data_IF_496281810245
#
_entry.id   IF_496281810245
#
_cell.length_a   1.000
_cell.length_b   1.000
_cell.length_c   1.000
_cell.angle_alpha   90.00
_cell.angle_beta   90.00
_cell.angle_gamma   90.00
#
_symmetry.space_group_name_H-M   'P 1'
#
loop_
_entity.id
_entity.type
_entity.pdbx_description
1 polymer ?
#
# COMPACT_ATOMS: atom_id res chain seq x y z
N UNK A 1 -1.02 -23.91 3.78
CA UNK A 1 -0.50 -23.80 2.67
C UNK A 1 0.08 -22.49 2.47
N UNK A 2 1.45 -22.53 1.97
CA UNK A 2 1.96 -20.88 1.62
C UNK A 2 1.18 -20.31 0.53
N UNK A 3 1.09 -19.03 0.22
CA UNK A 3 0.31 -17.91 -0.37
C UNK A 3 1.50 -16.89 -0.58
N UNK A 4 1.33 -16.60 -1.76
CA UNK A 4 1.87 -15.42 -2.65
C UNK A 4 1.77 -14.18 -1.82
N UNK A 5 2.83 -13.87 -1.39
CA UNK A 5 2.40 -11.91 -0.72
C UNK A 5 2.36 -11.19 -2.13
N UNK A 6 1.64 -10.51 -1.83
CA UNK A 6 0.81 -9.64 -2.81
C UNK A 6 1.72 -7.31 -2.49
N UNK A 7 2.46 -7.21 -3.39
CA UNK A 7 3.14 -6.52 -3.19
C UNK A 7 2.25 -4.84 -3.75
N UNK A 8 1.67 -4.29 -2.90
CA UNK A 8 0.74 -2.48 -3.54
C UNK A 8 1.88 -1.47 -3.34
N UNK A 9 2.37 -1.62 -4.90
CA UNK A 9 3.48 -0.16 -4.83
C UNK A 9 3.28 0.87 -5.60
N UNK A 10 3.90 1.68 -5.77
CA UNK A 10 3.99 3.29 -6.48
C UNK A 10 4.35 4.71 -5.25
N UNK A 11 4.68 5.52 -5.95
CA UNK A 11 4.96 6.97 -5.29
C UNK A 11 3.88 6.94 -4.00
N UNK A 12 4.37 7.78 -3.38
CA UNK A 12 3.80 8.69 -2.14
C UNK A 12 2.67 9.22 -2.25
N UNK A 13 1.08 9.12 -1.71
CA UNK A 13 0.03 9.70 -2.40
C UNK A 13 -0.77 8.81 -3.40
N UNK A 14 -0.10 7.75 -4.06
CA UNK A 14 -1.20 7.07 -5.11
C UNK A 14 -1.97 6.03 -4.27
N UNK A 15 -1.96 5.95 -3.23
CA UNK A 15 -2.94 5.31 -2.53
C UNK A 15 -2.78 3.86 -2.17
N UNK A 16 -1.39 3.71 -1.67
CA UNK A 16 -0.88 1.97 -1.78
C UNK A 16 -1.78 1.40 -0.21
N UNK A 17 -1.43 2.65 0.79
CA UNK A 17 -1.92 2.04 2.26
C UNK A 17 -3.09 2.13 2.20
N UNK A 18 -4.07 2.71 1.51
CA UNK A 18 -6.05 2.35 1.09
C UNK A 18 -6.26 1.05 0.26
N UNK A 19 -5.62 1.09 -0.75
CA UNK A 19 -5.89 -0.17 -1.72
C UNK A 19 -5.34 -1.77 -0.66
N UNK A 20 -4.05 -1.94 -0.02
CA UNK A 20 -3.70 -2.64 0.57
C UNK A 20 -4.63 -2.71 1.93
N UNK A 21 -4.66 -2.06 2.62
CA UNK A 21 -5.89 -2.53 3.56
C UNK A 21 -7.30 -2.89 3.04
N UNK A 22 -7.55 -2.84 2.29
CA UNK A 22 -8.84 -2.89 1.78
C UNK A 22 -8.59 -4.29 0.68
N UNK A 23 -8.11 -4.29 0.32
CA UNK A 23 -7.76 -5.71 -0.43
C UNK A 23 -7.14 -6.92 0.36
N UNK A 24 -6.66 -6.59 1.40
CA UNK A 24 -6.54 -7.51 2.89
C UNK A 24 -7.42 -7.77 3.57
N UNK A 25 -8.41 -7.35 3.75
CA UNK A 25 -9.32 -7.01 4.16
C UNK A 25 -10.38 -8.03 3.38
N UNK A 26 -10.77 -8.07 2.37
CA UNK A 26 -11.44 -8.32 1.35
C UNK A 26 -10.70 -9.98 0.79
N UNK A 27 -9.77 -10.20 0.73
CA UNK A 27 -8.70 -11.68 1.06
C UNK A 27 -8.93 -12.15 1.97
N UNK A 28 -9.17 -11.80 3.56
CA UNK A 28 -8.17 -12.13 4.81
C UNK A 28 -6.93 -12.26 4.86
N UNK A 29 -6.29 -11.60 4.21
CA UNK A 29 -4.95 -12.20 4.73
C UNK A 29 -4.15 -10.46 5.61
N UNK A 30 -3.34 -10.56 6.53
CA UNK A 30 -2.61 -9.94 6.97
C UNK A 30 -2.33 -8.36 5.69
N UNK A 31 -2.24 -7.14 6.81
CA UNK A 31 -1.85 -5.81 6.18
C UNK A 31 -0.07 -5.45 6.62
N UNK A 32 0.61 -5.22 5.97
CA UNK A 32 1.90 -4.58 6.46
C UNK A 32 1.74 -2.97 5.88
N UNK A 33 2.32 -1.93 6.31
CA UNK A 33 3.03 -0.60 5.24
C UNK A 33 4.44 -0.78 5.66
N UNK A 34 4.96 -0.34 4.23
CA UNK A 34 6.67 -0.96 4.60
C UNK A 34 7.07 0.11 5.08
N UNK A 35 6.68 1.48 5.32
CA UNK A 35 6.61 3.09 5.89
C UNK A 35 7.48 2.25 7.52
N UNK A 36 6.34 1.29 8.27
CA UNK A 36 6.71 0.96 9.44
C UNK A 36 8.05 0.32 9.93
N UNK A 37 8.08 -0.37 8.88
CA UNK A 37 9.76 -0.79 8.88
C UNK A 37 10.72 -0.43 8.64
N UNK A 38 10.98 1.12 8.42
CA UNK A 38 12.18 2.19 8.59
C UNK A 38 12.85 1.71 10.00
N UNK A 39 13.78 1.80 9.39
CA UNK A 39 15.06 2.02 11.51
C UNK A 39 14.65 3.25 11.46
N UNK A 40 14.55 4.02 13.01
CA UNK A 40 14.71 5.21 13.57
C UNK A 40 15.48 6.49 12.77
N UNK A 41 16.76 5.87 12.07
CA UNK A 41 17.71 7.17 11.28
C UNK A 41 17.11 7.19 9.78
N UNK A 42 16.35 7.00 9.47
CA UNK A 42 15.66 6.61 7.93
C UNK A 42 14.31 7.99 8.35
N UNK A 43 13.69 7.40 9.47
CA UNK A 43 12.76 8.60 9.99
C UNK A 43 12.97 9.57 10.22
N UNK A 44 13.79 9.64 10.86
CA UNK A 44 14.69 10.96 11.71
C UNK A 44 14.97 11.93 10.06
N UNK A 45 16.03 11.35 8.97
CA UNK A 45 16.30 11.49 7.56
C UNK A 45 15.05 12.23 7.35
N UNK A 46 13.76 11.40 6.88
CA UNK A 46 12.61 12.08 6.23
C UNK A 46 11.95 12.71 6.73
N UNK A 47 11.61 12.63 7.90
CA UNK A 47 11.11 14.40 8.75
C UNK A 47 11.63 15.15 9.02
N UNK A 48 13.33 15.72 8.18
CA UNK A 48 13.71 16.96 8.02
C UNK A 48 13.83 17.03 6.48
N UNK A 49 12.78 16.19 5.70
CA UNK A 49 12.86 16.28 4.33
C UNK A 49 13.94 16.35 3.40
N UNK A 50 14.63 15.66 4.56
CA UNK A 50 16.31 14.64 3.65
C UNK A 50 15.73 13.48 2.92
N UNK A 51 16.17 12.94 1.72
CA UNK A 51 15.92 12.17 0.61
C UNK A 51 16.75 11.06 1.52
N UNK A 52 16.08 9.53 1.22
CA UNK A 52 16.96 8.60 1.49
C UNK A 52 17.53 8.32 0.68
N UNK A 53 19.40 7.73 0.46
CA UNK A 53 19.94 7.37 -0.31
C UNK A 53 19.65 5.51 -0.44
N UNK A 54 20.42 5.13 -1.63
CA UNK A 54 20.29 3.66 -1.45
C UNK A 54 20.63 2.60 -0.63
N UNK A 55 21.44 3.33 0.00
CA UNK A 55 22.57 2.68 1.09
C UNK A 55 21.63 2.65 2.31
N UNK A 56 21.09 3.68 2.52
CA UNK A 56 19.58 3.74 3.94
C UNK A 56 18.89 3.21 3.79
N UNK A 57 18.69 2.81 2.28
CA UNK A 57 16.96 1.68 2.57
C UNK A 57 17.68 -0.04 2.05
N UNK A 58 18.67 0.43 2.07
CA UNK A 58 19.10 -1.15 1.77
C UNK A 58 19.02 -2.27 3.20
N UNK A 59 19.19 -1.73 4.65
CA UNK A 59 18.54 -2.35 5.54
C UNK A 59 17.09 -2.36 5.52
N UNK A 60 16.48 -1.72 5.46
CA UNK A 60 14.65 -1.26 5.53
C UNK A 60 14.71 -2.44 3.98
N UNK A 61 15.20 -2.43 3.50
CA UNK A 61 14.73 -3.55 2.21
C UNK A 61 14.93 -5.10 2.85
N UNK A 62 16.34 -5.25 3.04
CA UNK A 62 16.32 -6.26 3.69
C UNK A 62 15.80 -7.19 4.93
N UNK A 63 15.05 -6.48 5.90
CA UNK A 63 14.15 -6.36 6.94
C UNK A 63 13.01 -7.02 6.00
N UNK A 64 12.51 -5.96 5.23
CA UNK A 64 11.62 -6.59 4.61
C UNK A 64 11.22 -7.92 3.64
N UNK A 65 12.25 -8.09 2.69
CA UNK A 65 12.70 -9.50 2.26
C UNK A 65 12.98 -10.50 3.51
N UNK A 66 13.08 -10.19 4.46
CA UNK A 66 13.09 -11.74 5.48
C UNK A 66 11.80 -11.89 6.00
N UNK A 67 11.06 -10.75 6.29
CA UNK A 67 9.76 -10.80 6.88
C UNK A 67 8.54 -11.15 5.41
N UNK A 68 8.77 -11.35 4.42
CA UNK A 68 8.18 -11.73 2.99
C UNK A 68 8.05 -12.90 3.52
N UNK A 69 9.39 -13.48 3.83
CA UNK A 69 9.97 -15.43 3.69
C UNK A 69 8.84 -15.89 4.88
N UNK A 70 8.40 -15.13 5.94
CA UNK A 70 8.01 -15.29 6.97
C UNK A 70 6.71 -15.49 6.88
N UNK A 71 5.95 -14.60 6.30
CA UNK A 71 4.38 -14.16 5.74
C UNK A 71 3.81 -15.06 5.19
N UNK A 72 5.11 -15.34 3.81
CA UNK A 72 4.70 -16.67 2.80
C UNK A 72 3.89 -17.64 4.01
N UNK A 73 5.13 -18.33 4.60
CA UNK A 73 4.78 -19.18 5.57
C UNK A 73 3.57 -19.35 5.96
N UNK A 74 3.06 -18.43 6.69
CA UNK A 74 1.77 -17.90 7.66
C UNK A 74 0.77 -17.70 6.68
N UNK A 75 0.70 -17.99 5.23
CA UNK A 75 -0.76 -18.24 4.38
C UNK A 75 -0.59 -16.27 3.61
N UNK A 76 0.51 -15.96 3.74
CA UNK A 76 0.63 -14.59 2.85
C UNK A 76 0.42 -13.34 3.44
N UNK A 77 0.94 -12.56 2.90
CA UNK A 77 0.23 -10.69 3.19
C UNK A 77 0.01 -9.85 2.17
N UNK A 78 -0.14 -9.21 2.66
CA UNK A 78 -0.45 -7.48 1.21
C UNK A 78 0.69 -6.41 2.22
N UNK A 79 1.65 -6.41 1.16
CA UNK A 79 2.58 -5.28 1.69
C UNK A 79 2.58 -3.77 0.93
N UNK A 80 2.21 -3.15 1.60
CA UNK A 80 1.97 -1.43 0.83
C UNK A 80 4.00 -0.96 0.98
N UNK A 81 4.50 -1.18 -0.21
CA UNK A 81 5.68 -0.58 -0.40
C UNK A 81 5.96 -0.02 -1.91
N UNK A 82 6.99 1.07 -1.45
CA UNK A 82 7.44 1.89 -2.28
C UNK A 82 8.09 1.15 -3.52
N UNK A 83 9.27 0.71 -3.44
CA UNK A 83 9.79 -0.20 -4.48
C UNK A 83 9.70 0.23 -5.89
N UNK A 84 10.40 1.24 -5.58
CA UNK A 84 10.32 2.16 -6.77
C UNK A 84 11.37 2.10 -7.82
N UNK A 85 12.68 1.25 -7.57
CA UNK A 85 13.90 0.78 -8.51
C UNK A 85 13.38 -0.80 -8.84
N UNK A 86 14.07 -1.32 -9.51
CA UNK A 86 14.38 -2.51 -9.84
C UNK A 86 14.88 -3.40 -8.96
N UNK A 87 16.30 -2.81 -8.59
CA UNK A 87 17.02 -3.10 -7.48
C UNK A 87 16.19 -3.64 -6.56
N UNK A 88 15.69 -2.69 -6.24
CA UNK A 88 14.39 -2.88 -4.72
C UNK A 88 13.73 -4.39 -4.76
N UNK A 89 12.93 -3.97 -5.90
CA UNK A 89 12.00 -5.17 -6.20
C UNK A 89 12.50 -6.23 -6.23
N UNK A 90 13.71 -6.85 -6.99
CA UNK A 90 14.71 -7.91 -6.98
C UNK A 90 14.86 -8.35 -5.71
N UNK A 91 15.30 -7.61 -4.39
CA UNK A 91 15.59 -7.60 -2.72
C UNK A 91 14.33 -8.44 -2.22
N UNK A 92 13.37 -7.64 -2.64
CA UNK A 92 12.32 -8.29 -2.34
C UNK A 92 11.72 -9.43 -2.59
N UNK A 93 11.90 -9.56 -4.05
CA UNK A 93 11.61 -10.96 -4.48
C UNK A 93 12.52 -12.13 -3.72
N UNK A 94 13.80 -11.62 -3.88
CA UNK A 94 14.74 -12.52 -3.07
C UNK A 94 14.59 -13.32 -1.87
N UNK A 95 13.88 -12.60 -1.48
CA UNK A 95 13.61 -12.97 0.26
C UNK A 95 12.21 -13.70 0.17
N UNK A 96 11.42 -13.86 -0.87
CA UNK A 96 10.17 -14.77 -1.27
C UNK A 96 10.35 -16.57 -1.79
N UNK A 97 9.92 -17.30 -1.39
CA UNK A 97 10.17 -18.20 -2.08
C UNK A 97 9.13 -18.64 -3.37
N UNK A 98 7.94 -18.48 -2.98
CA UNK A 98 6.95 -18.05 -4.20
C UNK A 98 6.98 -16.68 -5.12
N UNK A 99 6.96 -16.76 -6.51
CA UNK A 99 6.89 -15.35 -6.89
C UNK A 99 6.08 -14.48 -6.29
N UNK A 100 6.66 -13.33 -6.01
CA UNK A 100 5.52 -12.05 -5.71
C UNK A 100 4.68 -11.42 -6.37
N UNK A 101 3.35 -10.99 -5.84
CA UNK A 101 2.00 -10.55 -7.10
C UNK A 101 2.32 -9.21 -6.57
N UNK A 102 2.44 -8.42 -7.61
CA UNK A 102 3.01 -6.93 -7.96
C UNK A 102 1.81 -6.48 -8.48
N UNK A 103 1.47 -5.27 -7.41
CA UNK A 103 0.04 -3.85 -7.91
C UNK A 103 1.36 -3.19 -7.80
N UNK A 104 0.88 -2.34 -9.34
CA UNK A 104 1.76 -1.18 -9.49
C UNK A 104 0.39 -0.20 -9.78
N UNK A 105 0.26 0.96 -8.78
CA UNK A 105 -0.46 2.05 -8.72
C UNK A 105 0.52 3.22 -9.61
N UNK A 106 -0.59 3.76 -11.04
CA UNK A 106 0.34 4.41 -11.21
C UNK A 106 -0.44 5.32 -12.09
N UNK A 107 -0.21 6.68 -12.50
CA UNK A 107 -0.70 7.70 -12.58
C UNK A 107 0.06 8.93 -13.34
N UNK A 108 -0.74 9.53 -14.11
CA UNK A 108 -0.43 11.06 -14.74
C UNK A 108 0.30 11.85 -13.26
N UNK A 109 2.01 12.38 -13.78
CA UNK A 109 2.56 12.90 -12.70
C UNK A 109 1.56 14.52 -11.77
N UNK A 110 0.84 15.34 -13.12
CA UNK A 110 -0.20 16.27 -12.67
C UNK A 110 -1.48 15.63 -11.56
N UNK A 111 -2.03 14.54 -12.20
CA UNK A 111 -2.91 14.07 -11.04
C UNK A 111 -2.46 13.35 -9.59
N UNK A 112 -0.95 12.69 -9.53
CA UNK A 112 -0.17 13.17 -8.70
C UNK A 112 -0.28 13.60 -7.43
N UNK A 113 0.35 15.38 -8.28
CA UNK A 113 0.59 16.22 -7.79
C UNK A 113 -0.58 17.32 -7.07
N UNK A 114 -1.77 16.93 -8.17
CA UNK A 114 -3.07 17.00 -7.36
C UNK A 114 -3.79 16.54 -6.53
N UNK A 115 -3.37 15.58 -6.12
CA UNK A 115 -3.73 14.61 -4.65
C UNK A 115 -2.74 14.57 -3.73
N UNK A 116 -1.98 14.98 -4.07
CA UNK A 116 -1.15 15.63 -2.54
C UNK A 116 -1.28 17.21 -2.54
N UNK A 117 -1.64 18.19 -3.25
CA UNK A 117 -2.32 19.15 -3.00
C UNK A 117 -3.55 19.57 -1.79
N UNK A 118 -4.26 18.57 -2.05
CA UNK A 118 -5.54 18.61 -1.32
C UNK A 118 -5.25 18.48 -0.02
N UNK A 119 -4.61 17.24 0.02
CA UNK A 119 -3.87 16.96 1.50
C UNK A 119 -3.78 18.22 2.65
N UNK A 120 -4.45 19.22 2.72
CA UNK A 120 -3.66 20.62 3.46
C UNK A 120 -2.40 20.42 4.04
N UNK A 121 -1.24 20.98 3.39
CA UNK A 121 0.58 21.19 4.39
C UNK A 121 1.44 20.46 3.25
N UNK A 122 2.13 21.17 2.41
CA UNK A 122 2.37 20.66 1.16
C UNK A 122 3.66 21.22 0.51
N UNK A 123 3.88 22.40 0.29
CA UNK A 123 4.81 22.46 0.03
C UNK A 123 6.45 21.27 0.06
N UNK A 124 6.67 20.51 1.04
CA UNK A 124 7.87 19.51 1.18
C UNK A 124 6.95 17.94 0.76
N UNK A 125 5.76 17.97 0.13
CA UNK A 125 4.99 17.03 -0.57
C UNK A 125 5.29 17.08 -2.00
N UNK A 126 5.46 18.09 -2.90
CA UNK A 126 5.34 18.54 -4.00
C UNK A 126 7.26 17.89 -4.18
N UNK A 127 8.00 18.02 -3.65
CA UNK A 127 9.53 17.77 -4.11
C UNK A 127 9.94 16.73 -3.73
N UNK A 128 9.19 16.20 -2.60
CA UNK A 128 9.18 14.35 -2.43
C UNK A 128 8.16 13.43 -3.79
N UNK A 129 7.15 14.21 -3.88
CA UNK A 129 6.72 13.46 -5.10
C UNK A 129 7.37 13.46 -6.49
N UNK A 130 8.62 15.00 -7.17
CA UNK A 130 8.80 14.51 -8.46
C UNK A 130 10.64 13.67 -7.45
N UNK A 131 11.24 14.12 -7.03
CA UNK A 131 12.20 12.99 -6.46
C UNK A 131 11.65 11.49 -6.47
N UNK A 132 10.52 11.21 -6.07
CA UNK A 132 9.94 9.94 -6.29
C UNK A 132 9.55 9.81 -7.55
N UNK A 133 8.70 10.24 -8.51
CA UNK A 133 8.76 10.11 -10.18
C UNK A 133 10.36 10.05 -11.01
N UNK A 134 11.02 10.50 -10.34
CA UNK A 134 12.70 10.32 -10.72
C UNK A 134 13.36 9.14 -10.73
N UNK A 135 12.81 8.58 -9.62
CA UNK A 135 13.25 7.85 -8.99
C UNK A 135 12.52 6.33 -9.53
N UNK A 136 11.43 6.45 -10.21
CA UNK A 136 10.75 5.66 -10.28
C UNK A 136 10.93 4.36 -11.87
N UNK A 137 11.59 3.42 -11.34
CA UNK A 137 11.55 2.86 -12.66
C UNK A 137 10.38 1.64 -12.79
N UNK A 138 9.48 2.17 -13.38
CA UNK A 138 8.31 1.64 -13.86
C UNK A 138 8.18 0.22 -14.62
N UNK A 139 7.62 -1.28 -13.36
CA UNK A 139 7.91 -2.30 -14.16
C UNK A 139 7.46 -2.94 -15.06
N UNK A 140 7.73 -3.89 -15.96
CA UNK A 140 6.98 -4.30 -17.00
C UNK A 140 6.11 -5.46 -16.58
N UNK A 141 5.73 -5.82 -15.52
CA UNK A 141 5.40 -7.45 -14.90
C UNK A 141 4.78 -6.51 -13.89
N UNK A 142 3.64 -7.68 -13.21
CA UNK A 142 2.25 -7.45 -12.62
C UNK A 142 1.49 -6.62 -12.92
N UNK A 143 0.71 -6.11 -12.21
CA UNK A 143 -0.93 -6.05 -12.41
C UNK A 143 -0.59 -3.77 -12.39
N UNK A 144 -0.61 -3.25 -13.27
CA UNK A 144 -0.37 -1.80 -13.79
C UNK A 144 -2.14 -1.69 -13.33
N UNK A 145 -1.94 -0.52 -12.65
CA UNK A 145 -3.68 0.02 -12.40
C UNK A 145 -3.80 1.52 -12.40
N UNK A 146 -4.90 2.38 -12.69
CA UNK A 146 -4.92 3.66 -12.96
C UNK A 146 -5.24 4.11 -11.81
N UNK A 147 -4.84 5.35 -10.78
CA UNK A 147 -4.87 5.96 -9.65
C UNK A 147 -6.04 6.63 -9.68
N UNK A 148 -6.46 6.76 -11.38
CA UNK A 148 -7.86 7.35 -11.33
C UNK A 148 -9.27 6.89 -10.64
N UNK A 149 -8.57 5.59 -10.47
CA UNK A 149 -10.12 4.50 -10.22
C UNK A 149 -10.04 5.00 -8.79
N UNK A 150 -11.46 4.27 -8.36
CA UNK A 150 -11.45 4.28 -6.97
C UNK A 150 -10.83 3.25 -6.58
N UNK A 151 -10.82 3.26 -4.89
CA UNK A 151 -10.00 2.19 -3.98
C UNK A 151 -10.41 0.75 -4.28
N UNK A 152 -12.26 0.66 -4.21
CA UNK A 152 -12.71 -0.14 -4.47
C UNK A 152 -12.72 -1.22 -5.65
N UNK A 153 -12.36 0.23 -6.96
CA UNK A 153 -12.36 -0.55 -8.09
C UNK A 153 -10.90 -0.94 -8.42
N UNK A 154 -10.34 -0.53 -7.95
CA UNK A 154 -8.32 -0.89 -7.69
C UNK A 154 -8.66 -2.16 -7.39
N UNK A 155 -9.09 -2.53 -6.01
CA UNK A 155 -9.46 -3.68 -5.32
C UNK A 155 -10.17 -4.98 -6.08
N UNK A 156 -11.28 -4.67 -6.70
CA UNK A 156 -12.02 -5.27 -7.68
C UNK A 156 -11.05 -5.89 -8.54
N UNK A 157 -10.21 -5.00 -9.18
CA UNK A 157 -9.35 -5.31 -10.24
C UNK A 157 -8.68 -6.23 -9.81
N UNK A 158 -7.31 -6.34 -8.70
CA UNK A 158 -6.85 -6.68 -7.93
C UNK A 158 -7.21 -8.09 -8.05
N UNK A 159 -8.45 -8.02 -7.16
CA UNK A 159 -8.80 -9.81 -6.80
C UNK A 159 -9.19 -10.55 -8.21
N UNK A 160 -10.15 -10.23 -9.24
CA UNK A 160 -10.11 -10.79 -10.70
C UNK A 160 -8.90 -10.84 -11.30
N UNK A 161 -8.42 -10.12 -11.30
CA UNK A 161 -6.59 -10.37 -12.42
C UNK A 161 -6.01 -11.22 -11.89
N UNK A 162 -5.64 -11.28 -10.29
CA UNK A 162 -4.83 -12.40 -9.49
C UNK A 162 -5.49 -13.39 -8.98
N UNK A 163 -7.18 -13.34 -9.38
CA UNK A 163 -7.80 -14.44 -8.93
C UNK A 163 -7.82 -15.12 -7.86
N UNK A 164 -7.87 -14.26 -7.07
CA UNK A 164 -8.12 -14.08 -5.12
C UNK A 164 -9.23 -14.68 -5.06
N UNK A 165 -8.78 -15.58 -3.78
CA UNK A 165 -10.30 -16.05 -3.10
C UNK A 165 -10.81 -14.96 -2.46
N UNK A 166 -12.14 -14.17 -2.51
CA UNK A 166 -12.66 -13.19 -1.58
C UNK A 166 -13.01 -14.14 -0.68
N UNK A 167 -13.55 -13.51 0.54
CA UNK A 167 -14.05 -13.64 1.96
C UNK A 167 -15.47 -12.90 1.87
N UNK A 168 -16.20 -13.83 2.12
CA UNK A 168 -17.52 -13.12 2.00
C UNK A 168 -17.40 -12.19 3.06
N UNK A 169 -17.82 -11.05 2.70
CA UNK A 169 -18.50 -10.06 3.65
C UNK A 169 -18.68 -10.34 4.85
N UNK A 170 -18.57 -10.00 5.89
CA UNK A 170 -19.66 -10.00 6.90
C UNK A 170 -20.54 -8.98 6.80
N UNK A 171 -21.96 -10.00 7.00
CA UNK A 171 -23.21 -9.28 6.80
C UNK A 171 -23.10 -8.02 7.53
N UNK A 172 -23.37 -7.07 6.88
CA UNK A 172 -23.74 -5.83 7.16
C UNK A 172 -24.48 -5.73 8.37
N UNK A 173 -24.15 -5.55 9.68
CA UNK A 173 -25.23 -5.85 11.20
C UNK A 173 -26.05 -4.53 10.90
N UNK A 174 -27.72 -4.93 10.62
CA UNK A 174 -28.72 -3.68 10.48
C UNK A 174 -28.05 -2.83 11.54
N UNK A 175 -28.22 -1.92 11.00
CA UNK A 175 -28.23 -0.17 12.31
C UNK A 175 -29.44 -0.75 12.98
N UNK A 176 -29.20 -0.49 14.15
CA UNK A 176 -30.48 -0.61 15.12
C UNK A 176 -31.39 0.58 15.17
N UNK A 177 -32.33 0.53 15.00
CA UNK A 177 -33.56 1.57 15.06
C UNK A 177 -33.04 2.58 15.57
N UNK A 178 -33.45 3.88 15.03
CA UNK A 178 -32.89 5.43 15.96
C UNK A 178 -33.90 5.09 17.00
N UNK A 179 -33.81 4.95 18.45
CA UNK A 179 -35.09 5.38 19.28
C UNK A 179 -35.26 6.41 18.65
N UNK A 180 -36.11 7.57 18.53
CA UNK A 180 -36.76 8.59 18.68
C UNK A 180 -37.00 8.52 20.09
N UNK A 181 -36.62 9.18 21.58
CA UNK A 181 -36.68 9.42 22.66
C UNK A 181 -37.93 10.80 22.95
N UNK A 182 -39.25 10.45 22.30
CA UNK A 182 -40.42 11.18 22.73
C UNK A 182 -39.87 12.48 24.28
N UNK A 183 -39.10 12.64 24.50
CA UNK A 183 -38.86 13.65 25.58
C UNK A 183 -40.51 14.36 25.68
N UNK A 184 -41.75 13.44 26.61
CA UNK A 184 -42.54 14.66 27.20
C UNK A 184 -42.04 14.90 28.55
N UNK A 185 -42.52 16.90 28.67
CA UNK A 185 -41.85 17.31 29.86
C UNK A 185 -43.05 17.17 31.01
N UNK A 186 -42.72 17.25 32.01
CA UNK A 186 -44.09 17.37 33.12
C UNK A 186 -44.08 18.78 33.19
N UNK A 187 -45.36 19.18 33.60
CA UNK A 187 -46.07 20.74 33.59
C UNK A 187 -45.27 21.33 35.32
#
# INVERSE_FOLDING_TARGET
>A
MNQPNIIVMGVSGCGKTTVGKLLAQRIGRPFYDGDDFHPAANVAKMAQGIPLTDEDRAGWLATLAADLGQWEQAGGAVLACSALRESYRQTLQAGAQLPLQWVFLDGDPAVLRARLTDRQGHYMKADMLDSQLATLERPAYGLRLSIEDTPEQLVAQVITQLQLPEKPLPAATPMPPLTKTSGSLPG
#
